data_IF_587907371681
#
_entry.id   IF_587907371681
#
_cell.length_a   1.000
_cell.length_b   1.000
_cell.length_c   1.000
_cell.angle_alpha   90.00
_cell.angle_beta   90.00
_cell.angle_gamma   90.00
#
_symmetry.space_group_name_H-M   'P 1'
#
loop_
_entity.id
_entity.type
_entity.pdbx_description
1 polymer ?
#
# COMPACT_ATOMS: atom_id res chain seq x y z
N UNK A 1 3.34 13.86 -3.91
CA UNK A 1 3.17 12.68 -3.44
C UNK A 1 3.91 12.60 -2.16
N UNK A 2 3.41 11.88 -0.95
CA UNK A 2 3.80 11.63 0.32
C UNK A 2 4.57 10.46 0.60
N UNK A 3 5.69 10.43 1.24
CA UNK A 3 6.06 8.90 1.33
C UNK A 3 5.83 8.29 3.23
N UNK A 4 5.19 7.38 2.82
CA UNK A 4 4.15 6.99 4.09
C UNK A 4 5.13 5.51 4.13
N UNK A 5 5.35 4.83 5.53
CA UNK A 5 5.56 3.81 5.87
C UNK A 5 4.50 3.07 6.15
N UNK A 6 4.19 1.49 5.65
CA UNK A 6 2.86 0.95 6.47
C UNK A 6 3.57 -1.03 6.22
N UNK A 7 2.79 -1.04 7.26
CA UNK A 7 3.51 -2.01 7.95
C UNK A 7 2.80 -3.36 7.44
N UNK A 8 2.95 -4.49 6.73
CA UNK A 8 2.10 -5.17 6.06
C UNK A 8 2.35 -6.78 6.93
N UNK A 9 1.85 -6.98 7.70
CA UNK A 9 1.53 -8.30 8.18
C UNK A 9 1.33 -9.57 7.66
N UNK A 10 1.12 -9.63 6.69
CA UNK A 10 1.08 -10.57 6.19
C UNK A 10 2.43 -11.42 5.40
N UNK A 11 3.60 -10.14 5.46
CA UNK A 11 4.78 -10.75 5.47
C UNK A 11 5.87 -10.44 6.43
N UNK A 12 5.34 -9.73 7.57
CA UNK A 12 6.32 -9.16 8.43
C UNK A 12 7.04 -8.10 8.55
N UNK A 13 6.45 -7.37 7.28
CA UNK A 13 7.70 -6.55 6.11
C UNK A 13 7.01 -4.67 6.48
N UNK A 14 7.64 -3.91 6.66
CA UNK A 14 7.43 -2.00 6.57
C UNK A 14 8.12 -2.14 4.94
N UNK A 15 6.77 -1.59 4.44
CA UNK A 15 6.99 -0.99 3.12
C UNK A 15 6.60 0.41 3.42
N UNK A 16 7.45 1.11 2.36
CA UNK A 16 7.61 2.67 2.23
C UNK A 16 6.65 2.82 0.39
N UNK A 17 5.62 3.36 1.07
CA UNK A 17 4.66 3.47 -0.44
C UNK A 17 4.68 5.11 -0.68
N UNK A 18 5.21 5.43 -1.74
CA UNK A 18 4.69 6.73 -2.42
C UNK A 18 3.16 6.85 -2.93
N UNK A 19 2.33 7.66 -1.69
CA UNK A 19 1.05 8.00 -1.67
C UNK A 19 0.53 9.09 -2.22
N UNK A 20 -0.71 9.37 -2.95
CA UNK A 20 -1.67 10.33 -2.90
C UNK A 20 -2.56 10.77 -1.97
N UNK A 21 -3.03 11.42 -1.62
CA UNK A 21 -4.33 11.42 -0.41
C UNK A 21 -5.51 10.43 -1.02
N UNK A 22 -5.81 10.00 -2.50
CA UNK A 22 -6.52 9.50 -2.81
C UNK A 22 -6.44 8.13 -2.76
N UNK A 23 -5.12 7.65 -2.68
CA UNK A 23 -4.20 6.61 -2.41
C UNK A 23 -4.29 5.95 -0.98
N UNK A 24 -4.38 6.97 -0.18
CA UNK A 24 -4.61 6.71 1.38
C UNK A 24 -5.94 6.74 1.40
N UNK A 25 -6.91 7.40 1.45
CA UNK A 25 -8.50 7.22 1.51
C UNK A 25 -8.57 5.37 0.93
N UNK A 26 -7.78 5.18 0.37
CA UNK A 26 -8.57 3.43 -0.46
C UNK A 26 -7.30 2.31 0.28
N UNK A 27 -6.06 3.09 0.68
CA UNK A 27 -6.01 1.77 2.07
C UNK A 27 -6.92 1.78 2.99
N UNK A 28 -7.41 2.96 3.87
CA UNK A 28 -7.83 3.16 4.59
C UNK A 28 -8.61 2.53 4.60
N UNK A 29 -10.09 2.26 3.74
CA UNK A 29 -11.38 1.55 3.41
C UNK A 29 -10.97 0.24 2.96
N UNK A 30 -9.98 0.36 1.99
CA UNK A 30 -9.96 -1.55 1.62
C UNK A 30 -8.87 -2.40 2.20
N UNK A 31 -7.93 -1.68 3.32
CA UNK A 31 -6.68 -2.19 3.50
C UNK A 31 -5.56 -2.08 2.97
N UNK A 32 -4.53 -2.10 3.49
CA UNK A 32 -3.31 -2.00 2.75
C UNK A 32 -2.62 -3.46 1.88
N UNK A 33 -3.54 -4.26 2.61
CA UNK A 33 -2.96 -5.80 2.14
C UNK A 33 -4.11 -5.86 0.42
N UNK A 34 -5.00 -5.38 0.73
CA UNK A 34 -5.83 -5.67 -0.66
C UNK A 34 -4.97 -4.97 -1.31
N UNK A 35 -4.77 -3.67 -0.68
CA UNK A 35 -3.96 -2.65 -2.02
C UNK A 35 -2.61 -2.73 -2.76
N UNK A 36 -1.67 -3.62 -1.68
CA UNK A 36 -0.41 -4.25 -2.28
C UNK A 36 -1.14 -5.05 -2.90
N UNK A 37 -2.18 -6.22 -2.71
CA UNK A 37 -2.22 -7.32 -3.55
C UNK A 37 -2.84 -6.72 -5.24
N UNK A 38 -3.52 -5.67 -5.03
CA UNK A 38 -4.10 -5.07 -6.31
C UNK A 38 -2.61 -4.45 -6.91
N UNK A 39 -2.14 -3.96 -6.30
CA UNK A 39 -0.68 -3.26 -7.04
C UNK A 39 0.11 -4.44 -7.02
N UNK A 40 0.40 -5.05 -6.93
CA UNK A 40 1.13 -6.51 -7.31
C UNK A 40 0.29 -7.45 -8.27
N UNK A 41 -0.96 -7.30 -8.69
CA UNK A 41 -1.53 -7.95 -9.34
C UNK A 41 -1.45 -6.64 -10.72
N UNK A 42 -1.33 -5.68 -10.59
CA UNK A 42 -1.70 -5.08 -11.83
C UNK A 42 0.09 -5.08 -12.67
N UNK A 43 1.05 -5.71 -11.64
CA UNK A 43 2.34 -5.44 -11.74
C UNK A 43 3.47 -4.30 -11.67
N UNK A 44 2.88 -3.29 -11.12
CA UNK A 44 3.52 -2.51 -10.48
C UNK A 44 4.96 -2.76 -9.53
N UNK A 45 6.14 -2.70 -9.49
CA UNK A 45 7.12 -3.06 -8.33
C UNK A 45 6.95 -2.31 -7.09
N UNK A 46 6.22 -2.95 -5.81
CA UNK A 46 5.81 -2.05 -4.69
C UNK A 46 7.28 -2.52 -4.20
#
# INVERSE_FOLDING_TARGET
MQKRRFYLPSEGRTITLNVSTKGLKIIDRDGIESVVAQIRARGEKV
#
